data_IF_277675387948
#
_entry.id   IF_277675387948
#
_cell.length_a   1.000
_cell.length_b   1.000
_cell.length_c   1.000
_cell.angle_alpha   90.00
_cell.angle_beta   90.00
_cell.angle_gamma   90.00
#
_symmetry.space_group_name_H-M   'P 1'
#
loop_
_entity.id
_entity.type
_entity.pdbx_description
1 polymer ?
#
# COMPACT_ATOMS: atom_id res chain seq x y z
N UNK A 1 -42.67 -66.70 -44.79
CA UNK A 1 -43.35 -65.36 -45.56
C UNK A 1 -43.40 -64.89 -44.18
N UNK A 2 -42.66 -63.89 -43.34
CA UNK A 2 -42.91 -63.35 -42.41
C UNK A 2 -41.35 -63.08 -41.94
N UNK A 3 -40.82 -61.62 -42.55
CA UNK A 3 -39.55 -61.06 -42.14
C UNK A 3 -39.39 -59.80 -43.03
N UNK A 4 -39.82 -58.87 -42.89
CA UNK A 4 -39.19 -57.40 -43.21
C UNK A 4 -40.25 -56.50 -42.93
N UNK A 5 -40.54 -56.37 -41.76
CA UNK A 5 -41.01 -55.13 -41.01
C UNK A 5 -40.37 -54.50 -39.73
N UNK A 6 -39.64 -54.63 -39.46
CA UNK A 6 -38.65 -54.50 -37.92
C UNK A 6 -37.45 -53.33 -38.13
N UNK A 7 -37.46 -52.53 -39.22
CA UNK A 7 -35.89 -51.78 -39.56
C UNK A 7 -36.09 -50.30 -39.76
N UNK A 8 -37.74 -50.04 -40.09
CA UNK A 8 -37.71 -48.42 -39.86
C UNK A 8 -37.91 -47.25 -39.00
N UNK A 9 -38.81 -48.37 -37.71
CA UNK A 9 -38.60 -47.57 -36.35
C UNK A 9 -37.59 -46.74 -35.45
N UNK A 10 -36.25 -47.66 -35.91
CA UNK A 10 -35.55 -47.49 -34.84
C UNK A 10 -34.65 -45.95 -35.52
N UNK A 11 -34.77 -45.99 -37.01
CA UNK A 11 -33.92 -44.53 -37.27
C UNK A 11 -34.53 -43.23 -37.17
N UNK A 12 -35.57 -43.28 -36.73
CA UNK A 12 -36.67 -41.98 -36.57
C UNK A 12 -36.42 -41.50 -35.37
N UNK A 13 -35.98 -42.80 -33.95
CA UNK A 13 -35.99 -42.07 -32.67
C UNK A 13 -34.69 -41.83 -32.84
N UNK A 14 -33.61 -41.84 -33.13
CA UNK A 14 -32.34 -41.78 -33.28
C UNK A 14 -32.27 -40.58 -34.36
N UNK A 15 -32.49 -40.09 -35.05
CA UNK A 15 -32.51 -38.56 -35.52
C UNK A 15 -32.95 -37.49 -34.53
N UNK A 16 -33.83 -38.01 -34.23
CA UNK A 16 -34.69 -36.80 -33.30
C UNK A 16 -33.56 -36.30 -32.06
N UNK A 17 -33.09 -37.38 -31.45
CA UNK A 17 -32.36 -37.58 -30.48
C UNK A 17 -30.86 -36.37 -30.54
N UNK A 18 -30.12 -36.80 -31.91
CA UNK A 18 -29.55 -35.95 -31.88
C UNK A 18 -28.86 -34.96 -32.57
N UNK A 19 -30.68 -34.32 -32.53
CA UNK A 19 -30.84 -32.41 -33.19
C UNK A 19 -31.21 -31.89 -31.95
N UNK A 20 -30.98 -32.31 -30.51
CA UNK A 20 -32.11 -31.51 -29.45
C UNK A 20 -30.01 -31.48 -28.63
N UNK A 21 -29.25 -32.01 -28.92
CA UNK A 21 -28.13 -31.72 -27.99
C UNK A 21 -27.03 -30.29 -28.55
N UNK A 22 -27.58 -29.61 -29.17
CA UNK A 22 -26.60 -28.43 -29.25
C UNK A 22 -27.22 -27.03 -28.95
N UNK A 23 -28.04 -27.43 -28.34
CA UNK A 23 -28.12 -25.75 -27.10
C UNK A 23 -28.14 -25.91 -25.98
N UNK A 24 -27.09 -26.41 -25.00
CA UNK A 24 -26.66 -26.33 -23.94
C UNK A 24 -25.20 -24.87 -24.29
N UNK A 25 -26.44 -23.71 -24.06
CA UNK A 25 -25.04 -22.58 -23.61
C UNK A 25 -24.36 -22.69 -22.80
N UNK A 26 -22.71 -23.58 -22.61
CA UNK A 26 -21.88 -23.24 -21.38
C UNK A 26 -22.61 -21.79 -20.28
N UNK A 27 -23.30 -22.00 -20.11
CA UNK A 27 -23.36 -20.54 -18.48
C UNK A 27 -22.12 -20.28 -18.31
N UNK A 28 -21.55 -19.17 -19.04
CA UNK A 28 -20.10 -18.77 -18.51
C UNK A 28 -20.23 -18.19 -17.52
N UNK A 29 -19.21 -19.22 -16.76
CA UNK A 29 -18.88 -18.86 -14.97
C UNK A 29 -18.21 -17.03 -15.17
N UNK A 30 -19.42 -16.27 -15.14
CA UNK A 30 -19.07 -15.16 -14.69
C UNK A 30 -18.12 -14.78 -13.13
N UNK A 31 -16.56 -15.15 -13.27
CA UNK A 31 -16.01 -15.47 -12.24
C UNK A 31 -16.34 -13.49 -11.79
N UNK A 32 -17.26 -13.30 -10.73
CA UNK A 32 -17.58 -12.26 -9.93
C UNK A 32 -16.06 -11.98 -9.28
N UNK A 33 -15.11 -11.17 -9.94
CA UNK A 33 -13.47 -10.52 -9.44
C UNK A 33 -14.37 -10.20 -8.01
N UNK A 34 -13.88 -10.54 -7.21
CA UNK A 34 -14.56 -9.97 -5.88
C UNK A 34 -13.09 -9.40 -5.20
N UNK A 35 -12.87 -8.00 -5.43
CA UNK A 35 -12.00 -7.30 -4.61
C UNK A 35 -11.97 -8.54 -3.09
N UNK A 36 -10.38 -8.24 -3.32
CA UNK A 36 -9.59 -9.22 -1.81
C UNK A 36 -9.45 -8.89 -0.60
N UNK A 37 -10.81 -8.63 0.39
CA UNK A 37 -10.81 -7.94 1.61
C UNK A 37 -10.03 -9.11 2.58
N UNK A 38 -8.92 -8.54 3.13
CA UNK A 38 -8.30 -9.78 4.14
C UNK A 38 -8.42 -9.11 5.47
N UNK A 39 -8.48 -10.50 6.24
CA UNK A 39 -8.94 -10.22 7.84
C UNK A 39 -7.59 -11.18 8.21
N UNK A 40 -7.60 -10.83 9.75
CA UNK A 40 -6.87 -11.87 10.56
C UNK A 40 -6.43 -13.42 10.30
N UNK A 41 -7.98 -13.74 10.17
CA UNK A 41 -8.23 -15.10 9.98
C UNK A 41 -7.54 -15.75 8.51
N UNK A 42 -7.76 -14.76 7.56
CA UNK A 42 -7.15 -14.64 6.20
C UNK A 42 -5.80 -14.35 6.00
N UNK A 43 -5.53 -13.67 6.34
CA UNK A 43 -4.04 -13.28 6.25
C UNK A 43 -2.93 -14.16 5.94
N UNK A 44 -2.53 -14.87 6.91
CA UNK A 44 -1.68 -15.68 6.70
C UNK A 44 -1.59 -16.91 5.07
N UNK A 45 -2.78 -17.05 5.12
CA UNK A 45 -3.02 -18.08 4.04
C UNK A 45 -3.14 -17.12 2.49
N UNK A 46 -3.43 -15.87 2.43
CA UNK A 46 -3.55 -15.41 1.27
C UNK A 46 -2.26 -14.58 0.84
N UNK A 47 -1.35 -14.24 1.94
CA UNK A 47 -0.36 -13.63 2.15
C UNK A 47 0.81 -14.53 1.81
N UNK A 48 0.62 -16.01 1.59
CA UNK A 48 2.02 -16.83 1.50
C UNK A 48 2.71 -17.00 0.47
N UNK A 49 3.99 -16.58 0.22
CA UNK A 49 4.92 -16.83 -0.64
C UNK A 49 4.72 -15.50 -1.91
N UNK A 50 3.94 -14.40 -1.59
CA UNK A 50 3.27 -13.44 -1.91
C UNK A 50 3.90 -12.15 -1.99
N UNK A 51 4.51 -11.25 -2.56
CA UNK A 51 4.43 -9.95 -2.31
C UNK A 51 3.33 -9.27 -2.29
N UNK A 52 3.10 -8.52 -1.43
CA UNK A 52 1.69 -7.72 -1.25
C UNK A 52 1.73 -6.23 -1.32
N UNK A 53 0.61 -5.59 -1.70
CA UNK A 53 0.32 -4.48 -1.94
C UNK A 53 -1.21 -4.09 -1.36
N UNK A 54 -1.04 -3.35 -0.21
CA UNK A 54 -2.49 -3.53 0.47
C UNK A 54 -2.58 -2.18 1.30
N UNK A 55 -3.76 -1.85 0.76
CA UNK A 55 -4.53 -0.30 1.47
C UNK A 55 -5.17 -0.94 2.87
N UNK A 56 -5.09 -0.14 3.38
CA UNK A 56 -5.10 -0.29 4.85
C UNK A 56 -6.19 0.96 4.90
N UNK A 57 -7.78 0.93 5.25
CA UNK A 57 -8.93 1.71 5.38
C UNK A 57 -9.41 1.72 5.97
N UNK A 58 -10.63 2.64 6.08
CA UNK A 58 -12.24 3.17 6.95
C UNK A 58 -13.28 3.09 6.09
N UNK A 59 -14.50 2.41 6.15
CA UNK A 59 -15.36 2.88 4.88
C UNK A 59 -15.78 4.14 5.72
N UNK A 60 -15.70 4.79 6.20
CA UNK A 60 -16.57 6.14 6.73
C UNK A 60 -15.11 7.51 6.24
N UNK A 61 -13.76 6.75 5.68
CA UNK A 61 -12.93 7.79 5.26
C UNK A 61 -13.01 8.24 3.84
N UNK A 62 -13.05 9.82 3.58
CA UNK A 62 -13.86 10.18 2.42
C UNK A 62 -12.34 10.06 1.55
N UNK A 63 -11.30 10.07 1.89
CA UNK A 63 -10.01 9.83 1.27
C UNK A 63 -9.75 8.34 0.86
N UNK A 64 -10.04 7.61 1.78
CA UNK A 64 -10.56 6.30 0.96
C UNK A 64 -11.43 5.42 -0.31
N UNK A 65 -12.41 6.81 0.35
CA UNK A 65 -13.74 6.43 -0.95
C UNK A 65 -13.26 7.14 -2.11
N UNK A 66 -12.44 7.94 -2.38
CA UNK A 66 -11.89 8.43 -3.42
C UNK A 66 -11.01 7.43 -4.22
N UNK A 67 -10.33 7.04 -3.18
CA UNK A 67 -9.22 5.97 -4.10
C UNK A 67 -10.08 4.75 -4.41
N UNK A 68 -10.96 4.25 -4.21
CA UNK A 68 -11.79 2.87 -4.24
C UNK A 68 -11.66 2.51 -5.76
N UNK A 69 -12.44 3.53 -6.54
CA UNK A 69 -12.26 3.18 -8.50
C UNK A 69 -11.02 2.59 -8.50
N UNK A 70 -9.87 3.56 -8.52
CA UNK A 70 -8.49 3.08 -8.70
C UNK A 70 -7.88 1.94 -8.44
N UNK A 71 -8.06 1.73 -7.19
CA UNK A 71 -7.60 0.78 -6.38
C UNK A 71 -8.57 -1.01 -6.89
N UNK A 72 -9.35 -0.67 -7.00
CA UNK A 72 -10.72 -1.68 -7.01
C UNK A 72 -10.24 -2.23 -8.68
N UNK A 73 -9.94 -1.44 -9.48
CA UNK A 73 -9.42 -1.36 -11.02
C UNK A 73 -7.92 -2.52 -10.86
N UNK A 74 -6.96 -1.76 -10.45
CA UNK A 74 -6.02 -2.57 -9.55
C UNK A 74 -5.99 -3.94 -8.93
N UNK A 75 -7.01 -4.03 -8.20
CA UNK A 75 -7.21 -5.61 -7.61
C UNK A 75 -7.31 -6.31 -9.00
N UNK A 76 -8.50 -5.79 -9.73
CA UNK A 76 -9.13 -6.79 -10.93
C UNK A 76 -7.66 -7.17 -11.86
N UNK A 77 -6.90 -6.15 -11.96
CA UNK A 77 -5.47 -6.07 -12.98
C UNK A 77 -5.09 -7.14 -12.43
N UNK A 78 -4.70 -7.66 -10.87
CA UNK A 78 -3.77 -8.30 -10.31
C UNK A 78 -4.42 -9.63 -10.00
N UNK A 79 -5.70 -9.76 -10.10
CA UNK A 79 -6.53 -10.93 -9.89
C UNK A 79 -5.96 -12.20 -10.04
N UNK A 80 -4.60 -12.51 -10.84
CA UNK A 80 -4.70 -13.59 -11.62
C UNK A 80 -3.19 -13.87 -11.50
N UNK A 81 -2.77 -12.89 -10.78
CA UNK A 81 -1.26 -13.15 -10.12
C UNK A 81 -1.19 -13.94 -9.53
N UNK A 82 0.06 -14.90 -9.52
CA UNK A 82 0.38 -16.24 -8.48
C UNK A 82 1.34 -15.41 -7.44
N UNK A 83 2.47 -14.26 -7.80
CA UNK A 83 3.10 -13.44 -7.34
C UNK A 83 3.12 -12.30 -6.36
N UNK A 84 2.18 -11.66 -7.07
CA UNK A 84 1.30 -10.50 -6.33
C UNK A 84 0.34 -9.91 -5.73
N UNK A 85 0.14 -9.68 -4.49
CA UNK A 85 -1.21 -9.50 -3.93
C UNK A 85 -1.87 -8.24 -3.69
N UNK A 86 -2.89 -7.69 -4.47
CA UNK A 86 -3.37 -6.25 -4.32
C UNK A 86 -4.41 -6.59 -3.22
N UNK A 87 -4.54 -5.72 -2.25
CA UNK A 87 -5.90 -6.55 -1.24
C UNK A 87 -6.17 -5.24 -0.47
N UNK A 88 -7.03 -5.13 0.28
CA UNK A 88 -7.85 -4.15 1.35
C UNK A 88 -7.84 -5.09 2.53
N UNK A 89 -7.83 -4.44 3.92
CA UNK A 89 -7.74 -4.36 4.77
C UNK A 89 -8.80 -2.89 5.34
N UNK A 90 -9.85 -3.92 6.11
CA UNK A 90 -10.79 -2.67 7.10
C UNK A 90 -10.24 -2.68 8.12
N UNK A 91 -9.81 -1.34 8.92
CA UNK A 91 -9.14 -1.12 10.38
C UNK A 91 -10.03 -0.23 10.98
N UNK A 92 -11.81 -0.49 10.53
CA UNK A 92 -12.97 -0.30 11.47
C UNK A 92 -12.94 -1.24 11.95
N UNK A 93 -12.91 -2.97 11.31
CA UNK A 93 -13.86 -4.12 12.01
C UNK A 93 -12.76 -4.49 12.68
N UNK A 94 -13.15 -5.94 12.65
CA UNK A 94 -12.35 -7.28 12.88
C UNK A 94 -10.59 -7.19 12.44
N UNK A 95 -10.29 -6.79 11.72
CA UNK A 95 -8.89 -6.44 11.09
C UNK A 95 -7.78 -5.06 12.22
N UNK A 96 -8.66 -4.87 12.87
CA UNK A 96 -7.73 -3.65 13.88
C UNK A 96 -6.39 -3.75 14.34
N UNK A 97 -6.57 -5.41 14.85
CA UNK A 97 -5.20 -5.65 15.52
C UNK A 97 -4.01 -5.89 14.23
N UNK A 98 -4.36 -6.25 12.82
CA UNK A 98 -3.82 -6.65 12.17
C UNK A 98 -3.13 -4.95 12.02
N UNK A 99 -4.14 -3.96 11.57
CA UNK A 99 -3.58 -2.65 11.33
C UNK A 99 -2.56 -2.55 12.76
N UNK A 100 -2.74 -2.24 13.39
CA UNK A 100 -1.93 -1.85 15.04
C UNK A 100 -0.29 -2.43 14.41
N UNK A 101 -0.68 -3.82 14.49
CA UNK A 101 0.45 -4.71 13.91
C UNK A 101 1.44 -3.97 12.76
N UNK A 102 0.51 -3.57 12.01
CA UNK A 102 1.84 -3.03 10.92
C UNK A 102 1.56 -1.60 10.70
N UNK A 103 1.44 -0.74 12.06
CA UNK A 103 1.84 0.57 12.38
C UNK A 103 0.75 1.22 11.28
N UNK A 104 -0.05 0.94 11.06
CA UNK A 104 -1.28 2.34 10.77
C UNK A 104 -1.61 2.82 11.25
N UNK A 105 -1.73 4.59 11.23
CA UNK A 105 -1.55 5.82 12.20
C UNK A 105 -2.87 6.53 11.52
N UNK A 106 -3.16 6.55 9.95
CA UNK A 106 -4.15 6.77 9.47
C UNK A 106 -4.64 6.34 8.12
N UNK A 107 -6.13 6.85 7.40
CA UNK A 107 -6.24 6.09 6.62
C UNK A 107 -6.22 7.42 5.14
N UNK A 108 -6.46 7.09 3.98
CA UNK A 108 -6.02 5.26 3.32
C UNK A 108 -4.32 5.80 3.90
N UNK A 109 -4.06 4.23 4.20
CA UNK A 109 -2.50 3.70 4.28
C UNK A 109 -2.25 2.82 3.75
N UNK A 110 -1.23 2.95 3.00
CA UNK A 110 -0.66 1.88 1.67
C UNK A 110 0.32 1.08 1.56
N UNK A 111 0.37 -0.12 2.04
CA UNK A 111 1.72 -0.63 2.46
C UNK A 111 1.78 -1.58 1.40
N UNK A 112 3.47 -1.79 0.92
CA UNK A 112 4.06 -3.29 0.16
C UNK A 112 5.03 -3.74 0.80
N UNK A 113 5.56 -5.19 0.01
CA UNK A 113 6.61 -6.34 0.21
C UNK A 113 6.25 -7.12 0.70
N UNK A 114 7.24 -8.15 1.54
CA UNK A 114 7.35 -9.17 2.33
C UNK A 114 6.32 -8.79 3.43
N UNK A 115 5.02 -10.04 3.79
CA UNK A 115 4.14 -9.65 4.40
C UNK A 115 4.86 -9.30 6.16
N UNK A 116 6.11 -10.21 6.15
CA UNK A 116 6.66 -9.93 7.34
C UNK A 116 7.37 -8.50 7.61
N UNK A 117 7.89 -7.78 6.38
CA UNK A 117 7.96 -6.78 5.97
C UNK A 117 7.56 -5.64 5.40
N UNK A 118 6.28 -4.96 5.56
CA UNK A 118 5.41 -3.93 4.80
C UNK A 118 6.18 -2.36 4.86
N UNK A 119 6.70 -1.94 4.03
CA UNK A 119 6.88 -0.73 3.34
C UNK A 119 6.05 0.24 3.62
N UNK A 120 5.94 1.38 3.51
CA UNK A 120 4.97 2.60 3.23
C UNK A 120 4.97 2.98 1.99
N UNK A 121 4.13 3.06 1.09
CA UNK A 121 3.88 3.27 -0.51
C UNK A 121 3.64 4.68 -0.10
N UNK A 122 4.70 5.57 -0.66
CA UNK A 122 4.58 7.12 -0.63
C UNK A 122 4.27 8.26 -1.91
N UNK A 123 3.49 7.09 -3.32
CA UNK A 123 3.88 7.35 -4.77
C UNK A 123 2.19 7.90 -4.61
N UNK A 124 1.79 8.07 -6.02
CA UNK A 124 0.72 8.89 -6.17
C UNK A 124 -0.78 7.60 -6.55
N UNK A 125 -2.06 8.06 -6.30
CA UNK A 125 -3.40 6.79 -5.89
C UNK A 125 -3.86 7.12 -7.11
N UNK A 126 -3.60 7.49 -7.84
CA UNK A 126 -4.59 7.42 -9.57
C UNK A 126 -4.06 5.80 -9.93
N UNK A 127 -4.76 5.53 -10.57
CA UNK A 127 -4.50 4.09 -11.07
C UNK A 127 -3.28 3.85 -11.93
N UNK A 128 -2.29 5.20 -12.47
CA UNK A 128 -1.58 5.05 -13.63
C UNK A 128 -0.43 4.16 -12.82
N UNK A 129 -0.35 5.49 -11.35
CA UNK A 129 0.80 5.62 -10.80
C UNK A 129 0.60 4.27 -9.74
N UNK A 130 -0.53 3.75 -9.06
CA UNK A 130 -0.35 2.69 -8.84
C UNK A 130 0.07 1.02 -9.31
N UNK A 131 -0.44 1.48 -10.62
CA UNK A 131 -0.61 -0.30 -11.71
C UNK A 131 1.15 0.22 -12.02
N UNK A 132 1.65 1.05 -12.13
CA UNK A 132 3.00 0.97 -12.76
C UNK A 132 4.12 0.56 -11.35
N UNK A 133 3.57 1.16 -10.21
CA UNK A 133 4.10 0.53 -8.98
C UNK A 133 4.71 -0.67 -8.80
N UNK A 134 3.08 -1.18 -9.09
CA UNK A 134 2.51 -2.80 -9.22
C UNK A 134 3.47 -3.70 -10.18
N UNK A 135 3.09 -3.18 -10.88
CA UNK A 135 4.33 -3.84 -11.98
C UNK A 135 5.70 -3.80 -11.88
N UNK A 136 6.52 -3.21 -11.17
CA UNK A 136 7.79 -3.20 -10.70
C UNK A 136 7.85 -4.17 -9.52
N UNK A 137 6.51 -4.66 -8.69
CA UNK A 137 7.34 -5.53 -7.73
C UNK A 137 7.39 -6.86 -8.54
N UNK A 138 8.05 -7.20 -7.60
CA UNK A 138 8.68 -8.98 -7.77
C UNK A 138 8.31 -9.45 -6.73
N UNK A 139 8.44 -10.73 -6.58
CA UNK A 139 8.64 -12.06 -5.48
C UNK A 139 9.64 -11.66 -4.43
N UNK A 140 9.41 -11.64 -3.53
CA UNK A 140 10.33 -10.89 -2.00
C UNK A 140 10.96 -12.49 -1.60
N UNK A 141 12.43 -12.44 -1.57
CA UNK A 141 13.32 -13.70 -1.00
C UNK A 141 12.69 -13.72 0.09
N UNK A 142 12.13 -15.11 0.46
CA UNK A 142 11.25 -15.58 2.10
C UNK A 142 11.63 -16.83 2.29
N UNK A 143 11.23 -17.61 3.49
CA UNK A 143 11.47 -18.94 3.51
C UNK A 143 10.60 -19.57 2.66
N UNK A 144 9.55 -18.75 2.03
CA UNK A 144 8.10 -19.66 1.02
C UNK A 144 9.14 -19.45 -0.10
N UNK A 145 10.03 -18.79 -0.27
CA UNK A 145 10.10 -18.12 -1.89
C UNK A 145 12.05 -18.38 -2.04
N UNK A 146 12.10 -19.75 -1.62
CA UNK A 146 14.03 -19.37 -1.93
C UNK A 146 14.56 -19.50 -2.85
N UNK A 147 13.63 -19.50 -4.01
CA UNK A 147 14.28 -19.45 -5.47
C UNK A 147 14.56 -18.60 -6.20
N UNK A 148 13.99 -17.21 -5.39
CA UNK A 148 14.28 -15.62 -5.56
C UNK A 148 15.38 -14.99 -4.97
N UNK A 149 15.89 -16.46 -4.17
CA UNK A 149 16.83 -15.66 -2.99
C UNK A 149 18.08 -15.91 -4.17
N UNK A 150 18.85 -14.79 -3.35
CA UNK A 150 20.96 -15.33 -3.79
C UNK A 150 20.85 -15.86 -3.26
N UNK A 151 22.20 -16.99 -3.16
CA UNK A 151 23.08 -17.74 -2.66
C UNK A 151 22.97 -17.14 -1.14
N UNK A 152 23.60 -16.00 -1.18
CA UNK A 152 24.05 -15.42 0.17
C UNK A 152 22.38 -15.76 1.27
N UNK A 153 21.32 -14.80 0.42
CA UNK A 153 20.58 -14.85 1.67
C UNK A 153 19.74 -16.64 1.65
N UNK A 154 19.78 -17.22 0.78
CA UNK A 154 19.46 -18.67 1.16
C UNK A 154 20.72 -19.02 2.66
N UNK A 155 21.82 -18.75 2.44
CA UNK A 155 22.26 -18.85 3.11
C UNK A 155 21.94 -18.76 4.55
N UNK A 156 21.82 -17.33 4.37
CA UNK A 156 21.05 -16.45 5.85
C UNK A 156 20.07 -17.08 6.22
N UNK A 157 19.13 -17.31 5.55
CA UNK A 157 17.92 -18.19 5.81
C UNK A 157 18.48 -19.84 6.68
N UNK A 158 18.58 -20.22 5.81
CA UNK A 158 19.46 -21.66 6.33
C UNK A 158 20.02 -21.60 7.81
N UNK A 159 21.14 -20.65 8.32
CA UNK A 159 21.47 -20.47 9.59
C UNK A 159 20.65 -19.83 10.07
N UNK A 160 19.40 -18.92 10.29
CA UNK A 160 18.44 -18.57 11.01
C UNK A 160 17.67 -19.65 11.59
N UNK A 161 16.87 -20.57 10.57
CA UNK A 161 15.99 -21.72 10.84
C UNK A 161 16.89 -22.70 11.72
N UNK A 162 18.36 -22.04 12.17
CA UNK A 162 18.87 -23.45 13.56
C UNK A 162 18.62 -22.15 14.51
N UNK A 163 18.39 -21.02 14.79
CA UNK A 163 18.73 -20.26 15.82
C UNK A 163 17.39 -20.47 16.45
N UNK A 164 17.08 -20.55 17.93
CA UNK A 164 16.08 -20.46 18.55
C UNK A 164 14.91 -19.26 18.74
N UNK A 165 13.83 -19.80 18.84
CA UNK A 165 12.55 -18.61 18.52
C UNK A 165 12.72 -17.56 19.68
N UNK A 166 13.26 -17.70 20.52
CA UNK A 166 13.91 -16.75 21.81
C UNK A 166 14.81 -15.85 21.70
N UNK A 167 16.13 -16.71 20.83
CA UNK A 167 17.08 -15.40 20.31
C UNK A 167 16.39 -14.75 18.97
N UNK A 168 15.67 -15.35 18.15
CA UNK A 168 15.32 -14.87 16.97
C UNK A 168 14.48 -13.60 17.67
N UNK A 169 13.39 -13.90 18.38
CA UNK A 169 12.40 -12.77 19.05
C UNK A 169 13.38 -11.71 19.75
N UNK A 170 14.71 -11.59 20.60
CA UNK A 170 15.82 -11.31 20.95
C UNK A 170 15.71 -9.83 20.12
N UNK A 171 16.42 -10.52 18.89
CA UNK A 171 17.01 -9.75 17.71
C UNK A 171 16.05 -9.06 16.96
N UNK A 172 14.70 -9.32 16.79
CA UNK A 172 13.57 -8.16 16.55
C UNK A 172 13.38 -6.86 17.33
N UNK A 173 13.03 -7.56 18.73
CA UNK A 173 12.50 -6.59 19.06
C UNK A 173 14.29 -5.47 19.88
N UNK A 174 15.32 -5.65 19.82
CA UNK A 174 16.09 -4.99 19.72
C UNK A 174 16.42 -3.89 18.68
N UNK A 175 16.23 -4.65 16.93
CA UNK A 175 16.02 -3.98 15.59
C UNK A 175 14.96 -2.41 16.00
N UNK A 176 13.87 -3.15 16.93
CA UNK A 176 12.56 -2.05 16.46
C UNK A 176 12.84 -1.02 17.53
N UNK A 177 13.57 -1.32 19.20
CA UNK A 177 13.70 -0.33 19.83
C UNK A 177 14.98 0.65 19.63
N UNK A 178 15.73 0.16 19.03
CA UNK A 178 16.50 1.17 17.88
C UNK A 178 15.98 1.72 16.80
N UNK A 179 15.20 1.32 15.99
CA UNK A 179 14.21 2.50 15.35
C UNK A 179 13.53 2.85 16.02
N UNK A 180 12.56 2.71 17.18
CA UNK A 180 11.69 4.01 17.67
C UNK A 180 12.75 5.18 18.65
N UNK A 181 13.91 4.31 18.91
CA UNK A 181 14.10 5.44 19.75
C UNK A 181 15.22 6.39 18.65
N UNK A 182 15.29 5.64 17.84
CA UNK A 182 16.32 7.28 16.46
C UNK A 182 15.24 7.65 16.24
N UNK A 183 13.51 7.46 15.93
CA UNK A 183 12.51 8.12 15.65
C UNK A 183 12.19 9.08 16.43
N UNK A 184 12.20 8.67 17.78
CA UNK A 184 11.76 9.55 19.08
C UNK A 184 13.52 10.64 19.03
N UNK A 185 14.39 10.66 18.87
CA UNK A 185 15.60 11.66 18.76
C UNK A 185 15.36 12.37 17.74
N UNK A 186 14.97 12.09 16.29
CA UNK A 186 14.60 12.36 15.31
C UNK A 186 13.60 13.89 15.74
N UNK A 187 12.75 12.97 16.14
CA UNK A 187 11.20 14.01 16.16
C UNK A 187 11.65 15.38 17.53
N UNK A 188 12.26 14.84 18.70
CA UNK A 188 12.63 15.68 19.61
C UNK A 188 13.89 17.19 19.27
N UNK A 189 14.96 16.49 18.25
CA UNK A 189 15.50 17.38 17.50
C UNK A 189 14.69 18.48 16.65
N UNK A 190 13.70 17.47 15.70
CA UNK A 190 13.34 18.56 14.88
C UNK A 190 12.17 19.94 15.77
N UNK A 191 11.62 19.31 16.83
CA UNK A 191 10.82 20.20 17.57
C UNK A 191 11.92 21.27 18.07
N UNK A 192 13.05 21.12 18.69
CA UNK A 192 13.87 21.74 19.10
C UNK A 192 14.24 23.35 17.92
N UNK A 193 14.73 22.58 16.87
CA UNK A 193 14.98 23.13 15.81
C UNK A 193 13.86 24.39 15.71
N UNK A 194 12.67 24.22 15.55
CA UNK A 194 11.44 24.73 15.38
C UNK A 194 11.25 25.46 16.43
N UNK A 195 11.15 25.58 17.85
CA UNK A 195 11.54 26.34 18.85
C UNK A 195 12.42 27.15 18.62
N UNK A 196 13.69 27.00 18.53
CA UNK A 196 14.43 28.08 17.91
C UNK A 196 14.10 28.91 16.69
N UNK A 197 13.98 28.45 15.97
CA UNK A 197 13.42 29.46 14.78
C UNK A 197 12.09 29.85 15.38
N UNK A 198 11.23 29.84 15.92
CA UNK A 198 10.40 30.81 16.23
C UNK A 198 10.98 32.18 17.25
N UNK A 199 11.68 31.53 17.99
CA UNK A 199 12.49 32.29 19.07
C UNK A 199 13.17 33.71 18.20
N UNK A 200 13.96 32.86 17.20
CA UNK A 200 14.72 33.98 16.23
C UNK A 200 14.05 34.99 15.29
N UNK A 201 12.64 34.18 15.17
CA UNK A 201 12.06 34.85 13.96
C UNK A 201 11.07 35.87 15.26
N UNK A 202 10.74 35.84 16.51
CA UNK A 202 9.86 36.97 17.35
C UNK A 202 11.23 38.11 17.31
N UNK A 203 12.43 37.43 17.79
CA UNK A 203 13.08 38.62 18.12
C UNK A 203 13.50 39.89 17.01
N UNK A 204 14.17 38.73 15.58
CA UNK A 204 14.08 39.84 14.21
C UNK A 204 12.65 40.18 14.25
N UNK A 205 11.21 40.21 14.12
CA UNK A 205 10.33 40.63 13.88
C UNK A 205 9.96 41.98 14.89
N UNK A 206 10.46 42.11 16.18
CA UNK A 206 10.75 42.63 17.44
C UNK A 206 11.59 43.96 16.73
N UNK A 207 12.82 44.02 16.41
CA UNK A 207 13.70 44.74 15.36
C UNK A 207 13.19 45.32 14.52
N UNK A 208 12.49 44.88 13.58
CA UNK A 208 11.95 45.39 12.51
C UNK A 208 10.48 46.29 12.72
N UNK A 209 9.77 45.91 13.84
CA UNK A 209 8.61 46.77 14.64
C UNK A 209 9.08 48.35 15.39
N UNK A 210 10.39 47.75 15.88
CA UNK A 210 11.05 48.87 16.55
C UNK A 210 11.56 49.92 15.27
N UNK A 211 12.07 49.23 14.62
CA UNK A 211 13.13 50.23 13.56
C UNK A 211 12.09 51.38 12.65
N UNK A 212 10.77 50.47 12.21
CA UNK A 212 9.39 50.54 11.85
C UNK A 212 8.86 51.91 12.85
N UNK A 213 8.82 51.94 13.79
CA UNK A 213 7.98 53.24 14.89
C UNK A 213 9.19 54.38 14.52
N UNK A 214 10.51 54.39 13.93
CA UNK A 214 11.55 55.18 13.86
C UNK A 214 11.14 56.14 13.03
N UNK A 215 12.00 57.75 12.90
CA UNK A 215 11.78 58.58 12.45
C UNK A 215 12.21 58.35 11.09
N UNK A 216 13.10 57.15 10.79
CA UNK A 216 14.18 57.33 10.01
C UNK A 216 13.67 57.54 8.19
N UNK A 217 11.97 57.33 8.19
CA UNK A 217 11.76 57.75 6.92
C UNK A 217 11.61 59.78 6.86
N UNK A 218 11.16 60.63 7.84
CA UNK A 218 11.74 62.14 7.72
C UNK A 218 13.25 62.00 7.85
N UNK A 219 14.07 61.51 8.45
CA UNK A 219 15.44 61.34 8.59
C UNK A 219 16.13 61.68 6.97
N UNK A 220 15.76 60.25 6.23
CA UNK A 220 15.78 60.61 4.91
C UNK A 220 15.02 61.17 3.89
N UNK A 221 13.83 62.08 4.11
CA UNK A 221 12.77 62.45 3.32
C UNK A 221 14.16 64.21 3.60
N UNK A 222 14.68 64.26 4.54
CA UNK A 222 15.50 65.82 5.01
C UNK A 222 16.68 65.39 4.31
N UNK A 223 17.73 64.29 4.50
CA UNK A 223 18.66 64.13 3.63
C UNK A 223 18.00 64.47 1.96
N UNK A 224 17.40 63.59 1.78
CA UNK A 224 17.06 63.88 0.25
C UNK A 224 16.93 65.43 -0.01
N UNK A 225 16.20 65.70 0.49
CA UNK A 225 16.21 67.67 0.27
C UNK A 225 17.09 68.10 0.25
N UNK A 226 18.53 67.82 1.17
CA UNK A 226 19.85 68.27 1.16
C UNK A 226 20.37 68.22 0.05
N UNK A 227 20.42 66.85 -0.28
CA UNK A 227 21.31 66.69 -1.20
C UNK A 227 20.94 67.38 -2.89
N UNK A 228 19.58 67.40 -2.94
CA UNK A 228 19.30 68.01 -4.69
C UNK A 228 19.23 69.48 -4.40
N UNK A 229 19.41 69.90 -2.99
CA UNK A 229 19.80 71.60 -3.12
C UNK A 229 21.63 71.83 -3.48
N UNK A 230 22.57 70.99 -3.58
CA UNK A 230 23.50 70.88 -3.60
C UNK A 230 24.36 70.94 -5.04
N UNK A 231 22.82 70.35 -5.79
CA UNK A 231 23.60 70.28 -7.27
C UNK A 231 22.99 71.31 -7.86
#
# INVERSE_FOLDING_TARGET
MFTLLQGTLLNVVFWTYHRMRSFLIPAGLVALSSAIELTPDTWDDQVAGKTVFVKFFAPWCGHCKRMKPDWDRLMDEYASSDSVLIADVDCSGTAKPLCDKVGVKGFPTVKWGSPDDLQDYTGGREFDALNTFASELQPSCSVANLDVCTEAQQETIRILQEVSVEELNARVSAHTDQLTTAEKTFKDQVSELQSSYEQIKKAHDAVITELQGTDIGLVKSVLGSRTHNEL
#
